data_IF_780030216314
#
_entry.id   IF_780030216314
#
_cell.length_a   1.000
_cell.length_b   1.000
_cell.length_c   1.000
_cell.angle_alpha   90.00
_cell.angle_beta   90.00
_cell.angle_gamma   90.00
#
_symmetry.space_group_name_H-M   'P 1'
#
loop_
_entity.id
_entity.type
_entity.pdbx_description
1 polymer ?
#
# COMPACT_ATOMS: atom_id res chain seq x y z
N UNK A 1 7.07 -18.87 -4.77
CA UNK A 1 6.10 -17.04 -4.84
C UNK A 1 5.46 -16.57 -6.35
N UNK A 2 4.47 -17.56 -6.42
CA UNK A 2 3.96 -17.21 -8.20
C UNK A 2 3.49 -15.83 -8.23
N UNK A 3 3.41 -15.02 -7.52
CA UNK A 3 2.98 -13.72 -7.84
C UNK A 3 3.77 -12.51 -7.77
N UNK A 4 4.52 -13.00 -6.57
CA UNK A 4 5.53 -11.77 -6.42
C UNK A 4 6.66 -11.54 -7.43
N UNK A 5 6.85 -10.30 -7.80
CA UNK A 5 8.00 -9.82 -8.68
C UNK A 5 8.92 -10.49 -8.25
N UNK A 6 10.01 -10.55 -9.75
CA UNK A 6 11.23 -11.33 -9.59
C UNK A 6 12.32 -10.09 -8.40
N UNK A 7 12.05 -8.99 -8.70
CA UNK A 7 12.57 -7.81 -7.73
C UNK A 7 12.72 -8.22 -6.41
N UNK A 8 11.45 -8.73 -5.93
CA UNK A 8 10.96 -8.96 -4.22
C UNK A 8 11.40 -10.16 -3.83
N UNK A 9 12.17 -10.94 -5.08
CA UNK A 9 12.64 -12.49 -4.39
C UNK A 9 13.66 -12.23 -3.72
N UNK A 10 14.34 -11.86 -2.53
CA UNK A 10 15.09 -11.35 -2.14
C UNK A 10 17.04 -12.39 -1.95
N UNK A 11 16.14 -13.82 -1.75
CA UNK A 11 16.99 -15.51 -1.60
C UNK A 11 17.34 -15.16 -3.24
N UNK A 12 16.57 -15.73 -3.86
CA UNK A 12 16.74 -15.96 -5.67
C UNK A 12 17.57 -14.61 -5.88
N UNK A 13 17.77 -13.46 -5.06
CA UNK A 13 18.49 -12.18 -6.09
C UNK A 13 19.49 -12.49 -5.12
N UNK A 14 20.40 -13.37 -4.55
CA UNK A 14 21.58 -13.19 -3.95
C UNK A 14 21.94 -12.78 -2.64
N UNK A 15 20.45 -12.57 -1.87
CA UNK A 15 20.57 -12.34 -0.29
C UNK A 15 20.91 -13.62 0.45
N UNK A 16 22.07 -13.60 1.41
CA UNK A 16 22.66 -14.92 1.94
C UNK A 16 22.07 -15.23 3.37
N UNK A 17 21.09 -14.22 4.16
CA UNK A 17 20.77 -14.09 5.84
C UNK A 17 19.21 -14.35 5.19
N UNK A 18 18.41 -15.58 5.96
CA UNK A 18 17.02 -15.75 6.16
C UNK A 18 16.37 -15.21 7.16
N UNK A 19 17.06 -14.83 8.37
CA UNK A 19 16.50 -14.93 9.37
C UNK A 19 15.54 -13.57 9.48
N UNK A 20 15.47 -12.64 8.55
CA UNK A 20 14.31 -11.87 8.36
C UNK A 20 12.75 -12.02 7.62
N UNK A 21 12.91 -13.50 7.76
CA UNK A 21 11.89 -14.08 7.68
C UNK A 21 10.54 -14.81 8.80
N UNK A 22 11.12 -14.79 9.68
CA UNK A 22 11.61 -15.72 11.08
C UNK A 22 10.55 -14.17 12.23
N UNK A 23 10.72 -13.39 11.72
CA UNK A 23 10.60 -12.25 12.92
C UNK A 23 8.47 -12.12 12.40
N UNK A 24 7.86 -11.61 13.80
CA UNK A 24 6.54 -11.71 14.09
C UNK A 24 6.23 -10.36 14.76
N UNK A 25 5.80 -9.45 14.42
CA UNK A 25 5.02 -8.45 14.99
C UNK A 25 3.90 -8.90 16.19
N UNK A 26 4.42 -8.58 17.46
CA UNK A 26 3.38 -9.14 18.55
C UNK A 26 2.91 -7.73 19.26
N UNK A 27 1.79 -7.38 19.46
CA UNK A 27 1.05 -5.80 19.92
C UNK A 27 1.13 -6.29 21.96
N UNK A 28 1.55 -5.37 22.35
CA UNK A 28 1.71 -5.34 23.92
C UNK A 28 0.47 -5.74 24.27
N UNK A 29 -1.19 -5.21 24.03
CA UNK A 29 -2.34 -5.99 24.90
C UNK A 29 -2.64 -7.11 24.15
N UNK A 30 -2.08 -7.86 23.38
CA UNK A 30 -3.36 -8.75 22.99
C UNK A 30 -2.41 -10.08 21.95
N UNK A 31 -2.39 -11.37 22.24
CA UNK A 31 -2.07 -11.90 21.08
C UNK A 31 -2.45 -12.66 19.60
N UNK A 32 -2.14 -12.09 18.85
CA UNK A 32 -2.74 -12.18 17.68
C UNK A 32 -2.35 -13.79 16.92
N UNK A 33 -3.62 -14.37 16.57
CA UNK A 33 -3.51 -15.52 15.90
C UNK A 33 -2.83 -15.29 14.73
N UNK A 34 -2.51 -17.02 14.60
CA UNK A 34 -1.17 -17.00 13.09
C UNK A 34 -2.05 -16.73 11.90
N UNK A 35 -1.98 -15.90 10.64
CA UNK A 35 -3.15 -16.26 9.41
C UNK A 35 -3.29 -17.34 8.78
N UNK A 36 -4.39 -17.27 9.03
CA UNK A 36 -5.12 -18.27 8.17
C UNK A 36 -5.94 -18.33 6.96
N UNK A 37 -5.13 -18.86 5.93
CA UNK A 37 -5.55 -18.62 4.35
C UNK A 37 -7.02 -19.21 4.29
N UNK A 38 -7.81 -20.11 4.82
CA UNK A 38 -8.62 -20.85 4.82
C UNK A 38 -9.88 -20.24 5.08
N UNK A 39 -9.24 -19.92 6.43
CA UNK A 39 -10.56 -19.31 7.46
C UNK A 39 -10.62 -17.77 6.31
N UNK A 40 -9.14 -17.27 6.12
CA UNK A 40 -9.76 -16.13 5.26
C UNK A 40 -10.76 -16.12 4.04
N UNK A 41 -10.03 -16.98 3.24
CA UNK A 41 -10.86 -17.33 1.87
C UNK A 41 -12.52 -17.71 2.41
N UNK A 42 -13.08 -18.21 3.14
CA UNK A 42 -14.35 -18.52 3.60
C UNK A 42 -14.67 -17.60 4.23
N UNK A 43 -14.29 -16.66 5.03
CA UNK A 43 -14.35 -15.20 5.56
C UNK A 43 -14.89 -14.51 4.69
N UNK A 44 -14.50 -14.38 3.59
CA UNK A 44 -14.48 -13.71 2.21
C UNK A 44 -15.07 -14.03 1.10
N UNK A 45 -15.84 -15.39 1.47
CA UNK A 45 -16.98 -15.92 0.59
C UNK A 45 -17.57 -15.10 -0.38
N UNK A 46 -17.71 -14.96 -1.87
CA UNK A 46 -18.16 -13.89 -2.72
C UNK A 46 -17.97 -12.96 -2.71
N UNK A 47 -16.72 -12.61 -1.92
CA UNK A 47 -16.60 -11.22 -1.55
C UNK A 47 -15.04 -10.26 -2.28
N UNK A 48 -14.86 -8.97 -2.97
CA UNK A 48 -13.85 -8.08 -3.32
C UNK A 48 -13.15 -7.68 -2.22
N UNK A 49 -11.92 -8.13 -2.10
CA UNK A 49 -11.19 -7.27 -1.75
C UNK A 49 -9.85 -6.31 -2.45
N UNK A 50 -9.76 -4.84 -2.29
CA UNK A 50 -9.07 -4.37 -3.19
C UNK A 50 -7.72 -3.64 -2.63
N UNK A 51 -7.02 -3.36 -3.30
CA UNK A 51 -5.74 -2.38 -3.10
C UNK A 51 -5.32 -1.36 -3.86
N UNK A 52 -5.71 0.33 -3.64
CA UNK A 52 -5.68 0.79 -4.15
C UNK A 52 -4.64 2.16 -3.69
N UNK A 53 -3.42 2.10 -4.45
CA UNK A 53 -2.16 2.79 -4.16
C UNK A 53 -1.19 2.36 -4.88
N UNK A 54 -0.08 3.01 -4.31
CA UNK A 54 1.34 3.02 -5.21
C UNK A 54 2.00 1.38 -5.14
N UNK A 55 3.41 1.41 -5.54
CA UNK A 55 3.84 0.03 -5.49
C UNK A 55 4.00 -0.97 -4.51
N UNK A 56 3.83 0.28 -3.23
CA UNK A 56 3.89 -0.59 -1.92
C UNK A 56 2.18 -1.24 -1.77
N UNK A 57 1.26 -0.57 -2.26
CA UNK A 57 -0.13 -1.68 -2.34
C UNK A 57 0.23 -2.68 -3.13
N UNK A 58 0.54 -2.61 -3.70
CA UNK A 58 1.18 -3.74 -4.79
C UNK A 58 1.77 -4.75 -3.91
N UNK A 59 2.68 -4.66 -3.50
CA UNK A 59 3.50 -5.17 -2.23
C UNK A 59 2.89 -6.05 -1.66
N UNK A 60 1.87 -5.34 -0.81
CA UNK A 60 0.70 -5.91 0.25
C UNK A 60 -0.29 -7.07 -0.79
N UNK A 61 -0.37 -6.40 -1.82
CA UNK A 61 -1.28 -7.55 -2.01
C UNK A 61 -0.56 -9.05 -2.95
N UNK A 62 0.79 -8.73 -3.52
CA UNK A 62 1.10 -9.69 -3.46
C UNK A 62 1.40 -10.43 -2.51
N UNK A 63 2.00 -9.95 -1.54
CA UNK A 63 2.27 -10.72 -0.03
C UNK A 63 0.57 -12.17 0.38
N UNK A 64 -0.65 -10.92 0.44
CA UNK A 64 -1.53 -11.81 0.60
C UNK A 64 -1.74 -12.68 -1.03
N UNK A 65 -1.36 -12.54 -1.58
CA UNK A 65 -2.16 -13.62 -2.94
C UNK A 65 -0.98 -14.66 -2.75
N UNK A 66 0.35 -14.63 -2.29
CA UNK A 66 1.01 -15.84 -2.24
C UNK A 66 0.57 -16.43 -1.35
N UNK A 67 0.04 -16.17 0.26
CA UNK A 67 -0.01 -16.33 1.48
C UNK A 67 -1.53 -17.33 1.01
N UNK A 68 -2.70 -16.98 0.33
CA UNK A 68 -4.06 -17.42 0.04
C UNK A 68 -3.17 -18.58 -0.90
N UNK A 69 -2.78 -18.49 -1.93
CA UNK A 69 -2.03 -19.53 -2.69
C UNK A 69 -1.21 -20.56 -1.88
N UNK A 70 -0.49 -20.07 -0.88
CA UNK A 70 0.28 -21.39 -0.08
C UNK A 70 -0.66 -22.18 0.92
N UNK A 71 -2.12 -21.53 1.10
CA UNK A 71 -3.20 -22.01 2.12
C UNK A 71 -3.73 -22.93 1.14
N UNK A 72 -4.48 -22.80 -0.37
CA UNK A 72 -5.07 -23.42 -1.13
C UNK A 72 -4.24 -23.66 -2.47
N UNK A 73 -2.75 -24.51 -2.26
CA UNK A 73 -2.41 -24.85 -3.34
C UNK A 73 -2.48 -25.51 -4.33
N UNK A 74 -4.09 -26.54 -4.36
CA UNK A 74 -4.56 -26.60 -5.21
C UNK A 74 -5.90 -26.32 -5.67
N UNK A 75 -6.15 -25.16 -5.13
CA UNK A 75 -7.26 -24.25 -6.11
C UNK A 75 -7.02 -23.97 -7.30
N UNK A 76 -8.02 -24.09 -7.94
CA UNK A 76 -7.86 -23.43 -9.14
C UNK A 76 -8.05 -21.64 -9.00
N UNK A 77 -7.64 -21.08 -9.56
CA UNK A 77 -7.27 -19.50 -9.74
C UNK A 77 -7.06 -18.50 -10.85
N UNK A 78 -7.79 -17.61 -11.09
CA UNK A 78 -7.27 -16.70 -12.29
C UNK A 78 -7.07 -15.60 -11.86
N UNK A 79 -6.18 -15.64 -12.77
CA UNK A 79 -5.56 -13.98 -12.75
C UNK A 79 -5.24 -13.57 -14.22
N UNK A 80 -6.00 -12.22 -14.11
CA UNK A 80 -6.09 -10.92 -15.08
C UNK A 80 -5.67 -9.52 -14.55
N UNK A 81 -5.32 -9.00 -15.88
CA UNK A 81 -5.13 -7.43 -15.52
C UNK A 81 -5.94 -6.91 -16.87
N UNK A 82 -6.68 -5.61 -16.37
CA UNK A 82 -7.31 -5.08 -17.21
C UNK A 82 -6.72 -3.18 -17.20
N UNK A 83 -5.92 -2.48 -17.72
CA UNK A 83 -5.06 -1.23 -17.37
C UNK A 83 -4.53 -1.76 -16.48
N UNK A 84 -4.56 -0.14 -15.40
CA UNK A 84 -4.36 -0.59 -13.98
C UNK A 84 -4.86 -1.04 -13.22
N UNK A 85 -5.75 -2.31 -13.43
CA UNK A 85 -6.58 -2.83 -12.68
C UNK A 85 -5.74 -4.76 -13.05
N UNK A 86 -5.12 -5.38 -11.21
CA UNK A 86 -4.83 -7.00 -11.43
C UNK A 86 -5.86 -7.24 -10.54
N UNK A 87 -6.44 -8.11 -11.14
CA UNK A 87 -7.35 -9.35 -10.12
C UNK A 87 -6.94 -10.72 -9.82
N UNK A 88 -6.79 -11.45 -8.86
CA UNK A 88 -6.52 -12.75 -8.60
C UNK A 88 -7.89 -13.13 -8.14
N UNK A 89 -8.61 -13.82 -8.75
CA UNK A 89 -10.01 -14.41 -8.26
C UNK A 89 -9.54 -16.17 -7.64
N UNK A 90 -10.21 -16.70 -6.95
CA UNK A 90 -10.29 -17.73 -6.81
C UNK A 90 -11.94 -18.32 -6.62
N UNK A 91 -12.87 -19.08 -8.36
CA UNK A 91 -13.74 -19.54 -8.35
C UNK A 91 -14.54 -20.24 -7.08
N UNK A 92 -13.52 -21.25 -6.77
CA UNK A 92 -14.37 -21.86 -5.65
C UNK A 92 -15.05 -21.28 -4.38
N UNK A 93 -14.47 -20.05 -4.10
CA UNK A 93 -14.45 -19.31 -2.97
C UNK A 93 -15.39 -17.84 -3.33
N UNK A 94 -15.67 -17.67 -4.24
CA UNK A 94 -15.85 -16.60 -5.07
C UNK A 94 -15.07 -15.41 -4.78
N UNK A 95 -13.79 -15.52 -4.21
CA UNK A 95 -13.23 -14.14 -3.64
C UNK A 95 -12.62 -13.62 -4.96
N UNK A 96 -12.35 -12.46 -4.94
CA UNK A 96 -11.28 -11.48 -5.54
C UNK A 96 -10.74 -10.98 -4.44
N UNK A 97 -8.94 -11.02 -5.00
CA UNK A 97 -8.25 -10.21 -4.74
C UNK A 97 -7.68 -9.28 -5.53
N UNK A 98 -7.91 -7.82 -5.57
CA UNK A 98 -7.60 -7.02 -6.74
C UNK A 98 -6.53 -5.91 -6.55
N UNK A 99 -5.74 -5.24 -7.34
CA UNK A 99 -4.56 -4.05 -7.30
C UNK A 99 -5.50 -3.51 -8.02
N UNK A 100 -5.53 -2.26 -7.83
CA UNK A 100 -5.87 -1.03 -8.31
C UNK A 100 -4.49 0.24 -8.30
N UNK A 101 -3.36 0.26 -9.27
CA UNK A 101 -2.37 0.80 -9.56
C UNK A 101 -2.95 2.76 -9.41
N UNK A 102 -2.73 3.29 -8.59
CA UNK A 102 -3.61 4.84 -8.10
C UNK A 102 -2.46 4.89 -7.27
N UNK A 103 -1.17 5.77 -7.39
CA UNK A 103 -0.53 5.98 -6.47
C UNK A 103 -0.48 7.50 -5.53
N UNK A 104 -1.38 8.49 -6.12
CA UNK A 104 -1.92 9.60 -6.00
C UNK A 104 -3.14 9.73 -5.38
N UNK A 105 -4.16 8.84 -5.70
CA UNK A 105 -5.02 8.40 -5.05
C UNK A 105 -6.22 9.39 -6.12
N UNK A 106 -5.90 10.62 -6.51
CA UNK A 106 -6.44 11.67 -6.86
C UNK A 106 -5.75 11.86 -8.95
N UNK A 107 -6.42 12.89 -9.16
CA UNK A 107 -6.20 12.05 -11.04
C UNK A 107 -4.40 13.17 -11.46
N UNK A 108 -4.06 12.52 -12.10
CA UNK A 108 -3.01 13.05 -12.90
C UNK A 108 -3.04 13.19 -14.41
N UNK A 109 -3.42 14.54 -14.75
CA UNK A 109 -3.17 14.89 -16.62
C UNK A 109 -2.03 15.53 -17.10
N UNK A 110 -1.60 14.77 -17.67
CA UNK A 110 -0.73 15.19 -17.94
C UNK A 110 0.26 15.17 -17.43
N UNK A 111 1.22 16.28 -16.63
CA UNK A 111 2.37 16.78 -15.23
C UNK A 111 1.62 17.03 -14.21
N UNK A 112 0.24 17.46 -13.89
CA UNK A 112 -0.32 18.06 -13.23
C UNK A 112 -1.58 17.01 -12.43
N UNK A 113 -1.26 17.42 -10.61
CA UNK A 113 -2.27 16.53 -9.92
C UNK A 113 -3.29 17.77 -9.56
N UNK A 114 -4.64 17.20 -10.06
CA UNK A 114 -5.70 17.59 -9.66
C UNK A 114 -5.99 16.91 -8.26
N UNK A 115 -5.80 17.88 -7.00
CA UNK A 115 -6.04 17.61 -5.65
C UNK A 115 -7.44 17.41 -5.33
N UNK A 116 -8.48 18.03 -5.98
CA UNK A 116 -9.60 17.93 -5.80
C UNK A 116 -10.77 16.96 -6.62
N UNK A 117 -10.07 15.73 -7.39
CA UNK A 117 -10.49 15.22 -8.03
C UNK A 117 -10.08 13.82 -8.18
N UNK A 118 -10.73 13.10 -7.64
CA UNK A 118 -9.98 11.58 -7.59
C UNK A 118 -10.14 10.39 -8.91
N UNK A 119 -9.07 10.07 -9.13
CA UNK A 119 -8.78 9.29 -10.08
C UNK A 119 -9.84 7.94 -10.15
N UNK A 120 -10.34 7.41 -10.97
CA UNK A 120 -10.66 5.94 -11.13
C UNK A 120 -11.52 5.47 -10.17
N UNK A 121 -12.40 6.51 -9.12
CA UNK A 121 -13.33 6.29 -7.85
C UNK A 121 -14.55 5.76 -8.05
N UNK A 122 -14.73 5.33 -9.35
CA UNK A 122 -16.15 4.40 -9.51
C UNK A 122 -15.32 3.11 -9.81
N UNK A 123 -14.39 2.69 -9.39
CA UNK A 123 -14.23 1.00 -9.71
C UNK A 123 -14.38 0.74 -8.04
N UNK A 124 -14.19 1.29 -7.45
CA UNK A 124 -14.43 1.63 -5.51
C UNK A 124 -14.96 1.18 -5.43
N UNK A 125 -16.36 1.32 -5.74
CA UNK A 125 -17.98 1.34 -5.63
C UNK A 125 -18.07 -0.38 -5.98
N UNK A 126 -18.90 -1.27 -4.69
CA UNK A 126 -19.12 -2.31 -4.71
C UNK A 126 -18.30 -3.33 -4.59
N UNK A 127 -17.03 -2.73 -3.88
CA UNK A 127 -15.82 -3.78 -3.19
C UNK A 127 -15.94 -3.34 -1.56
N UNK A 128 -16.05 -5.11 -1.47
CA UNK A 128 -16.49 -5.05 0.20
C UNK A 128 -15.22 -4.86 1.21
N UNK A 129 -14.07 -4.89 0.90
CA UNK A 129 -12.86 -4.56 1.83
C UNK A 129 -11.84 -3.29 0.93
N UNK A 130 -11.86 -2.25 0.97
CA UNK A 130 -11.06 -1.19 0.51
C UNK A 130 -9.60 -1.16 1.39
N UNK A 131 -8.68 -1.27 0.43
CA UNK A 131 -6.76 -1.03 1.33
C UNK A 131 -6.17 0.54 0.83
N UNK A 132 -6.11 1.20 1.16
CA UNK A 132 -5.58 2.53 0.35
C UNK A 132 -4.04 2.35 0.95
N UNK A 133 -3.48 3.06 0.34
CA UNK A 133 -2.51 4.05 0.42
C UNK A 133 -1.72 4.73 -0.84
N UNK A 134 -0.87 5.34 0.15
CA UNK A 134 -0.76 6.57 -0.63
C UNK A 134 0.51 7.27 -0.45
N UNK A 135 1.93 7.18 -0.85
CA UNK A 135 2.59 8.69 -0.04
C UNK A 135 4.22 8.54 -1.08
N UNK A 136 4.60 7.00 -1.52
CA UNK A 136 5.94 7.03 -2.22
C UNK A 136 5.77 7.61 -2.89
N UNK A 137 4.79 7.73 -4.39
CA UNK A 137 5.11 8.90 -5.27
C UNK A 137 5.48 10.29 -4.94
N UNK A 138 4.65 10.47 -3.64
CA UNK A 138 4.37 12.33 -3.52
C UNK A 138 5.72 12.35 -3.27
N UNK A 139 6.52 11.90 -2.77
CA UNK A 139 7.82 12.05 -2.65
C UNK A 139 9.05 11.69 -3.96
N UNK A 140 9.00 11.13 -4.78
CA UNK A 140 9.97 11.23 -5.96
C UNK A 140 10.02 12.33 -6.13
N UNK A 141 11.38 12.77 -6.69
CA UNK A 141 11.82 13.88 -6.88
C UNK A 141 12.76 13.63 -8.55
N UNK A 142 13.24 14.36 -9.53
CA UNK A 142 14.20 13.98 -10.71
C UNK A 142 13.74 13.20 -11.43
N UNK A 143 13.90 12.38 -12.41
CA UNK A 143 13.19 11.31 -13.47
C UNK A 143 12.27 10.85 -12.95
N UNK A 144 11.81 10.50 -11.49
CA UNK A 144 11.29 9.77 -10.94
C UNK A 144 9.43 10.35 -10.79
N UNK A 145 9.86 11.56 -10.80
CA UNK A 145 8.68 13.19 -10.65
C UNK A 145 7.93 12.64 -12.02
N UNK A 146 6.83 12.53 -12.04
CA UNK A 146 5.47 12.63 -12.95
C UNK A 146 5.27 13.54 -12.71
N UNK A 147 4.94 14.37 -12.04
CA UNK A 147 3.93 15.94 -12.16
C UNK A 147 5.15 17.29 -12.05
N UNK A 148 4.57 18.77 -12.51
CA UNK A 148 5.41 19.45 -12.26
C UNK A 148 4.34 20.64 -11.33
N UNK A 149 2.95 20.30 -11.46
CA UNK A 149 2.22 21.43 -11.48
C UNK A 149 1.18 21.02 -10.37
N UNK A 150 -0.25 21.18 -9.30
CA UNK A 150 -0.93 20.86 -8.81
C UNK A 150 -1.90 21.80 -9.28
N UNK A 151 -3.32 21.02 -9.42
CA UNK A 151 -4.83 21.56 -9.39
C UNK A 151 -5.76 21.85 -8.31
N UNK A 152 -6.37 22.67 -8.08
CA UNK A 152 -7.59 22.97 -7.18
C UNK A 152 -8.53 24.06 -7.86
N UNK A 153 -9.45 23.27 -8.03
CA UNK A 153 -10.65 24.51 -9.12
C UNK A 153 -9.79 24.41 -10.45
N UNK A 154 -10.05 25.42 -10.63
CA UNK A 154 -9.56 26.32 -11.72
C UNK A 154 -7.72 26.71 -11.88
N UNK A 155 -7.31 26.55 -10.50
CA UNK A 155 -6.14 26.98 -10.41
C UNK A 155 -5.44 26.50 -9.99
N UNK A 156 -4.42 26.80 -11.09
CA UNK A 156 -2.75 25.91 -10.97
C UNK A 156 -1.43 26.16 -10.30
N UNK A 157 -1.53 25.87 -9.49
CA UNK A 157 0.25 26.02 -8.86
C UNK A 157 1.20 25.10 -8.99
N UNK A 158 1.85 25.97 -9.12
CA UNK A 158 3.51 25.33 -9.41
C UNK A 158 4.25 25.18 -8.22
N UNK A 159 4.48 26.03 -7.48
CA UNK A 159 5.04 26.09 -6.28
C UNK A 159 4.27 26.03 -5.37
N UNK A 160 4.21 24.65 -4.24
CA UNK A 160 3.02 24.18 -3.17
C UNK A 160 4.05 23.20 -2.79
N UNK A 161 3.77 23.30 -0.95
CA UNK A 161 4.67 22.66 -0.35
C UNK A 161 4.05 21.04 -0.55
N UNK A 162 4.66 19.82 -0.60
CA UNK A 162 4.36 18.60 -0.97
C UNK A 162 3.14 17.86 -0.33
N UNK A 163 3.39 18.46 1.35
CA UNK A 163 2.52 17.81 2.23
C UNK A 163 1.42 18.57 2.22
N UNK A 164 1.37 19.55 1.77
CA UNK A 164 -0.22 20.89 1.59
C UNK A 164 -0.65 19.98 0.75
N UNK A 165 -0.08 19.66 -0.44
CA UNK A 165 -0.84 19.01 -1.32
C UNK A 165 -1.63 17.87 -0.93
N UNK A 166 -0.27 16.79 -0.43
CA UNK A 166 -0.55 15.74 -0.15
C UNK A 166 -2.21 15.32 0.78
N UNK A 167 -2.20 16.69 1.74
CA UNK A 167 -3.42 16.58 2.84
C UNK A 167 -4.52 17.24 1.82
N UNK A 168 -4.56 18.21 1.54
CA UNK A 168 -5.79 18.18 0.30
C UNK A 168 -6.05 17.36 -0.56
N UNK A 169 -5.37 16.30 -1.43
CA UNK A 169 -5.69 14.96 -1.83
C UNK A 169 -6.12 13.81 -0.50
N UNK A 170 -5.95 13.83 0.33
CA UNK A 170 -6.16 12.81 1.34
C UNK A 170 -7.50 13.34 1.67
N UNK A 171 -8.18 14.55 2.33
CA UNK A 171 -9.27 15.08 2.59
C UNK A 171 -10.06 14.83 1.23
N UNK A 172 -9.75 14.98 0.08
CA UNK A 172 -10.78 15.00 -0.85
C UNK A 172 -11.15 13.23 -1.11
N UNK A 173 -10.43 12.51 -0.40
CA UNK A 173 -10.36 10.78 -0.84
C UNK A 173 -11.25 10.90 0.39
N UNK A 174 -11.02 11.25 1.45
CA UNK A 174 -11.70 10.93 2.88
C UNK A 174 -13.12 11.44 2.80
N UNK A 175 -13.56 12.67 2.44
CA UNK A 175 -14.51 13.35 2.05
C UNK A 175 -15.12 12.16 0.82
N UNK A 176 -14.69 11.28 -0.20
CA UNK A 176 -15.77 10.72 -1.05
C UNK A 176 -15.58 9.03 0.01
N UNK A 177 -14.84 8.76 0.35
CA UNK A 177 -14.89 7.72 1.40
C UNK A 177 -16.37 8.08 2.48
N UNK A 178 -16.57 9.27 3.23
CA UNK A 178 -17.48 9.29 4.20
C UNK A 178 -19.05 9.76 3.03
N UNK A 179 -18.90 9.86 2.00
CA UNK A 179 -20.05 10.10 1.22
C UNK A 179 -20.28 9.31 0.61
N UNK A 180 -20.07 8.03 -0.25
CA UNK A 180 -19.58 6.97 -0.87
C UNK A 180 -20.55 5.76 -0.23
N UNK A 181 -19.11 5.53 1.06
CA UNK A 181 -19.00 4.26 1.46
C UNK A 181 -20.29 3.78 2.56
N UNK A 182 -21.29 2.77 2.46
CA UNK A 182 -22.02 2.12 3.89
C UNK A 182 -20.71 1.64 4.42
N UNK A 183 -20.70 1.63 5.47
CA UNK A 183 -19.55 0.95 6.58
C UNK A 183 -20.04 0.17 7.19
N UNK A 184 -21.65 -0.64 7.04
CA UNK A 184 -22.22 -2.01 7.50
C UNK A 184 -22.01 -2.59 5.90
N UNK A 185 -21.69 -2.76 4.32
CA UNK A 185 -21.26 -2.74 3.85
C UNK A 185 -19.51 -3.36 3.36
N UNK A 186 -19.13 -2.20 3.39
CA UNK A 186 -17.54 -2.30 3.05
C UNK A 186 -16.75 -1.62 3.86
N UNK A 187 -15.73 -2.18 4.39
CA UNK A 187 -15.01 -2.05 5.33
C UNK A 187 -13.94 -1.16 4.54
N UNK A 188 -13.41 -0.64 5.11
CA UNK A 188 -12.33 0.92 4.58
C UNK A 188 -11.09 0.99 5.61
N UNK A 189 -9.82 0.77 4.98
CA UNK A 189 -8.73 0.79 5.48
C UNK A 189 -7.43 1.97 4.88
N UNK A 190 -6.72 1.96 5.64
CA UNK A 190 -5.69 2.88 4.85
C UNK A 190 -4.46 2.76 5.95
N UNK A 191 -3.54 1.41 4.68
CA UNK A 191 -2.18 1.87 5.13
C UNK A 191 -1.40 2.64 5.29
N UNK A 192 -1.08 3.05 6.61
CA UNK A 192 -0.13 4.02 7.29
C UNK A 192 1.41 3.76 6.24
N UNK A 193 1.81 5.02 6.26
CA UNK A 193 3.46 5.32 6.10
C UNK A 193 4.50 3.90 6.06
N UNK A 194 5.04 3.65 5.09
CA UNK A 194 6.01 2.64 4.41
C UNK A 194 7.09 3.53 4.82
N UNK A 195 8.11 2.89 6.25
CA UNK A 195 9.21 3.63 6.57
C UNK A 195 10.25 3.19 4.82
N UNK A 196 11.05 4.43 4.99
CA UNK A 196 12.41 4.48 4.16
C UNK A 196 13.44 3.65 4.75
N UNK A 197 14.71 3.61 4.33
CA UNK A 197 15.97 3.38 5.56
C UNK A 197 17.10 3.48 4.46
N UNK A 198 17.69 4.96 3.91
CA UNK A 198 18.26 5.50 3.12
C UNK A 198 19.59 6.30 3.88
N UNK A 199 19.94 6.31 5.69
CA UNK A 199 20.61 6.72 6.02
C UNK A 199 20.69 6.27 7.89
N UNK A 200 21.98 5.39 7.72
CA UNK A 200 22.20 4.96 9.51
C UNK A 200 22.35 5.70 10.61
N UNK A 201 22.36 7.00 10.32
CA UNK A 201 22.25 7.78 11.53
C UNK A 201 20.62 7.97 11.85
N UNK A 202 20.08 7.38 10.91
CA UNK A 202 18.42 6.90 11.85
C UNK A 202 18.49 5.68 12.94
N UNK A 203 19.15 4.97 12.62
CA UNK A 203 19.08 3.95 13.05
C UNK A 203 20.40 3.88 14.04
N UNK A 204 21.20 4.97 14.32
CA UNK A 204 22.51 4.85 15.49
C UNK A 204 23.69 4.07 14.45
N UNK A 205 23.57 4.20 13.54
CA UNK A 205 25.15 3.57 12.61
C UNK A 205 25.37 4.43 11.96
N UNK A 206 25.87 5.71 12.19
CA UNK A 206 26.46 6.47 11.01
C UNK A 206 27.36 6.61 10.16
N UNK A 207 27.66 5.46 10.11
CA UNK A 207 29.13 4.84 9.27
C UNK A 207 28.03 4.55 7.74
N UNK A 208 26.81 3.72 8.11
CA UNK A 208 25.93 3.09 6.88
C UNK A 208 25.04 4.04 6.41
N UNK A 209 25.54 3.86 5.00
CA UNK A 209 24.77 4.84 4.09
C UNK A 209 23.37 4.07 3.37
N UNK A 210 23.06 2.71 3.61
CA UNK A 210 21.71 2.65 3.83
C UNK A 210 21.18 1.71 4.35
N UNK A 211 19.75 0.13 4.05
CA UNK A 211 20.01 -0.50 4.66
C UNK A 211 20.43 -1.43 3.78
N UNK A 212 21.53 -1.43 3.18
CA UNK A 212 22.15 -2.97 2.88
C UNK A 212 23.01 -3.40 3.52
N UNK A 213 23.63 -4.85 3.87
CA UNK A 213 23.92 -5.40 4.79
C UNK A 213 23.26 -5.68 6.17
N UNK A 214 21.96 -4.80 6.45
CA UNK A 214 20.98 -5.12 7.82
C UNK A 214 20.52 -6.40 7.87
N UNK A 215 20.98 -7.10 8.87
CA UNK A 215 20.43 -8.44 8.82
C UNK A 215 19.47 -8.71 10.18
N UNK A 216 19.05 -7.22 11.27
CA UNK A 216 18.46 -7.64 12.10
C UNK A 216 17.81 -6.34 12.41
N UNK A 217 16.47 -6.15 13.09
CA UNK A 217 15.70 -5.00 13.25
C UNK A 217 16.31 -4.16 14.33
N UNK A 218 16.18 -2.76 14.04
CA UNK A 218 15.90 -2.22 15.60
C UNK A 218 15.83 -2.51 16.85
N UNK A 219 16.30 -2.68 17.78
CA UNK A 219 16.06 -3.42 18.75
C UNK A 219 14.87 -2.24 19.37
N UNK A 220 14.26 -2.68 20.58
CA UNK A 220 13.20 -1.98 20.98
C UNK A 220 11.73 -1.92 20.54
N UNK A 221 11.17 -0.98 21.14
CA UNK A 221 9.62 -0.71 20.88
C UNK A 221 9.43 0.63 19.80
N UNK A 222 10.34 1.47 20.03
CA UNK A 222 10.43 2.83 19.50
C UNK A 222 11.49 3.29 18.63
N UNK A 223 11.72 3.55 17.33
CA UNK A 223 12.54 3.63 16.41
C UNK A 223 13.23 5.03 17.06
N UNK A 224 14.12 5.36 16.71
CA UNK A 224 15.12 6.49 17.25
C UNK A 224 15.09 7.00 16.05
N UNK A 225 14.70 6.80 14.57
CA UNK A 225 14.83 8.15 13.57
C UNK A 225 13.83 8.57 13.78
N UNK A 226 13.41 9.59 12.97
CA UNK A 226 12.48 10.54 12.71
C UNK A 226 11.17 9.67 12.16
N UNK A 227 9.77 10.12 12.40
CA UNK A 227 9.05 9.87 12.12
C UNK A 227 8.56 9.84 10.19
N UNK A 228 7.89 9.71 9.54
CA UNK A 228 7.68 10.41 8.12
C UNK A 228 7.02 11.31 8.20
N UNK A 229 7.11 12.31 7.56
CA UNK A 229 6.00 13.59 8.03
C UNK A 229 4.68 12.95 7.44
N UNK A 230 4.54 12.78 6.25
CA UNK A 230 3.39 12.10 6.01
C UNK A 230 2.46 11.12 6.89
N UNK A 231 3.03 10.71 8.10
CA UNK A 231 2.31 9.90 9.27
C UNK A 231 1.37 10.91 9.71
N UNK A 232 2.16 12.79 9.90
CA UNK A 232 1.23 13.22 10.85
C UNK A 232 0.03 13.92 9.70
N UNK A 233 -0.07 14.09 8.37
CA UNK A 233 -0.93 13.94 7.83
C UNK A 233 -2.24 13.11 7.70
N UNK A 234 -1.69 11.81 7.95
CA UNK A 234 -2.78 10.55 7.25
C UNK A 234 -3.53 10.99 8.73
N UNK A 235 -2.90 11.01 9.82
CA UNK A 235 -3.29 10.89 11.29
C UNK A 235 -4.69 11.67 11.35
N UNK A 236 -4.26 12.99 11.12
CA UNK A 236 -5.32 13.85 10.94
C UNK A 236 -6.39 14.31 9.34
N UNK A 237 -6.64 13.30 8.86
CA UNK A 237 -7.46 13.19 8.33
C UNK A 237 -8.70 11.78 8.64
#
# INVERSE_FOLDING_TARGET
>A
MPFAASALNCQKNGRPDDAYLHYRWQPTACQISRFDGVAFLERMRGKKVMFVGDSLSANQWQSLACMLHAAVPNAIYVLGSRGPLTTLAFPEYGVSVMFLKNGFLVSLIGRTLKLDALSRSQLWLGVDVLIFNTYHWWLHTGRLQTWDSYQIGDQIFKDMDVFEAYRIALTTWANWVDSNVDPFRTRVFFQGISASHYRGVEWDEPNVQNCSGQTRPVEGSIYPGNKPPGDAVVKGC
#
